data_IF_875367324555
#
_entry.id   IF_875367324555
#
_cell.length_a   1.000
_cell.length_b   1.000
_cell.length_c   1.000
_cell.angle_alpha   90.00
_cell.angle_beta   90.00
_cell.angle_gamma   90.00
#
_symmetry.space_group_name_H-M   'P 1'
#
loop_
_entity.id
_entity.type
_entity.pdbx_description
1 polymer ?
#
# COMPACT_ATOMS: atom_id res chain seq x y z
N UNK A 1 -2.11 24.01 -9.72
CA UNK A 1 -0.88 22.52 -8.81
C UNK A 1 -0.17 23.21 -8.31
N UNK A 2 0.18 22.86 -6.65
CA UNK A 2 1.10 23.01 -6.05
C UNK A 2 1.68 21.68 -5.82
N UNK A 3 2.50 21.74 -6.23
CA UNK A 3 3.55 20.40 -6.20
C UNK A 3 4.65 20.63 -5.35
N UNK A 4 4.36 21.49 -4.25
CA UNK A 4 5.65 21.38 -2.69
C UNK A 4 5.67 19.78 -2.39
N UNK A 5 4.97 18.67 -2.19
CA UNK A 5 4.56 17.43 -1.79
C UNK A 5 5.01 16.76 -2.67
N UNK A 6 5.57 16.59 -4.05
CA UNK A 6 6.34 15.76 -4.64
C UNK A 6 7.19 15.92 -4.51
N UNK A 7 8.46 16.39 -3.95
CA UNK A 7 10.17 16.24 -3.96
C UNK A 7 9.76 15.28 -2.86
N UNK A 8 8.77 15.35 -1.35
CA UNK A 8 8.89 15.30 -0.06
C UNK A 8 8.82 13.20 -0.20
N UNK A 9 7.54 13.44 -1.00
CA UNK A 9 6.87 11.71 -1.88
C UNK A 9 8.12 10.86 -2.00
N UNK A 10 9.23 12.16 -3.11
CA UNK A 10 10.17 11.01 -3.67
C UNK A 10 11.28 10.85 -2.37
N UNK A 11 11.28 11.66 -1.67
CA UNK A 11 12.42 11.31 -1.15
C UNK A 11 11.97 10.22 -0.23
N UNK A 12 11.05 10.47 0.64
CA UNK A 12 9.87 8.91 1.01
C UNK A 12 10.43 7.95 0.59
N UNK A 13 9.91 7.69 -1.22
CA UNK A 13 10.10 6.68 -1.57
C UNK A 13 11.45 6.09 -1.89
N UNK A 14 12.43 6.63 -1.58
CA UNK A 14 13.95 6.33 -1.85
C UNK A 14 14.46 6.06 -0.39
N UNK A 15 14.15 6.28 0.85
CA UNK A 15 14.52 5.78 2.07
C UNK A 15 13.74 4.71 1.80
N UNK A 16 12.83 3.60 1.28
CA UNK A 16 12.52 3.04 1.06
C UNK A 16 12.81 2.05 -0.05
N UNK A 17 14.24 2.32 -0.77
CA UNK A 17 15.02 1.80 -1.96
C UNK A 17 16.75 1.52 -1.13
N UNK A 18 17.10 2.34 -0.59
CA UNK A 18 17.81 3.19 0.60
C UNK A 18 18.65 1.89 2.13
N UNK A 19 17.68 1.18 2.04
CA UNK A 19 17.60 0.27 3.04
C UNK A 19 17.96 0.95 4.57
N UNK A 20 18.03 2.18 4.67
CA UNK A 20 18.58 3.15 5.40
C UNK A 20 17.52 3.38 6.71
N UNK A 21 17.90 3.13 8.36
CA UNK A 21 17.17 4.04 8.97
C UNK A 21 15.71 2.75 9.38
N UNK A 22 15.92 1.11 8.98
CA UNK A 22 14.81 0.61 9.16
C UNK A 22 14.71 0.53 10.52
N UNK A 23 13.52 0.65 11.38
CA UNK A 23 13.49 0.32 12.91
C UNK A 23 12.07 -0.89 12.69
N UNK A 24 11.77 -1.52 11.30
CA UNK A 24 10.52 -2.63 11.75
C UNK A 24 11.07 -3.47 10.36
N UNK A 25 10.34 -4.35 10.77
CA UNK A 25 10.46 -5.59 9.75
C UNK A 25 9.15 -6.20 9.39
N UNK A 26 8.71 -5.81 8.38
CA UNK A 26 7.62 -6.65 8.21
C UNK A 26 7.77 -7.83 7.09
N UNK A 27 7.48 -8.99 8.02
CA UNK A 27 7.69 -10.87 7.32
C UNK A 27 6.64 -11.49 6.84
N UNK A 28 6.14 -11.69 5.58
CA UNK A 28 5.17 -12.72 5.66
C UNK A 28 5.60 -13.99 5.92
N UNK A 29 5.77 -14.34 7.10
CA UNK A 29 5.74 -15.53 7.63
C UNK A 29 4.86 -16.31 8.23
N UNK A 30 4.72 -17.69 8.29
CA UNK A 30 3.51 -18.51 8.63
C UNK A 30 3.98 -18.93 10.25
N UNK A 31 4.97 -18.72 10.57
CA UNK A 31 5.68 -18.87 11.54
C UNK A 31 6.67 -17.51 12.59
N UNK A 32 6.03 -17.63 13.61
CA UNK A 32 6.81 -16.58 14.76
C UNK A 32 8.19 -16.96 15.32
N UNK A 33 9.03 -16.04 15.10
CA UNK A 33 10.71 -16.01 15.70
C UNK A 33 10.72 -14.68 16.41
N UNK A 34 11.23 -14.65 17.94
CA UNK A 34 11.11 -13.30 18.75
C UNK A 34 12.94 -13.43 18.63
N UNK A 35 13.05 -12.08 18.15
CA UNK A 35 14.46 -11.37 18.16
C UNK A 35 14.30 -10.00 18.46
N UNK A 36 15.09 -9.30 19.37
CA UNK A 36 15.61 -7.98 19.33
C UNK A 36 14.19 -6.86 18.71
N UNK A 37 13.65 -5.76 19.54
CA UNK A 37 13.07 -4.85 18.69
C UNK A 37 11.81 -4.81 17.60
N UNK A 38 12.11 -5.90 16.85
CA UNK A 38 11.61 -6.15 15.76
C UNK A 38 10.08 -6.41 15.86
N UNK A 39 8.83 -5.87 15.45
CA UNK A 39 7.33 -5.93 15.37
C UNK A 39 6.98 -6.99 14.31
N UNK A 40 7.12 -7.80 14.33
CA UNK A 40 6.19 -9.09 13.29
C UNK A 40 4.61 -8.90 12.96
N UNK A 41 4.47 -8.40 12.08
CA UNK A 41 2.87 -7.78 11.76
C UNK A 41 2.62 -9.60 10.72
N UNK A 42 1.23 -10.19 11.25
CA UNK A 42 1.06 -11.42 10.24
C UNK A 42 -0.40 -10.93 9.32
N UNK A 43 0.01 -10.77 8.17
CA UNK A 43 -1.07 -10.53 6.73
C UNK A 43 -1.48 -11.47 6.26
N UNK A 44 -1.91 -12.58 6.90
CA UNK A 44 -2.21 -14.07 5.92
C UNK A 44 -3.00 -13.77 4.67
N UNK A 45 -3.81 -12.99 4.28
CA UNK A 45 -5.25 -12.30 3.59
C UNK A 45 -4.32 -11.76 2.57
N UNK A 46 -3.26 -10.91 2.48
CA UNK A 46 -2.88 -9.75 2.06
C UNK A 46 -1.71 -10.10 0.95
N UNK A 47 -2.08 -9.97 -0.34
CA UNK A 47 -0.65 -10.47 -0.94
C UNK A 47 0.27 -9.68 -1.34
N UNK A 48 1.34 -10.28 -1.58
CA UNK A 48 3.15 -9.60 -1.50
C UNK A 48 3.17 -8.35 -2.99
N UNK A 49 2.04 -8.64 -3.60
CA UNK A 49 1.88 -7.75 -4.53
C UNK A 49 1.26 -6.68 -4.32
N UNK A 50 0.23 -6.96 -3.09
CA UNK A 50 -0.73 -6.12 -3.06
C UNK A 50 -0.02 -5.43 -2.11
N UNK A 51 0.30 -5.76 -1.02
CA UNK A 51 1.55 -5.22 0.02
C UNK A 51 2.15 -4.47 -0.14
N UNK A 52 3.02 -4.57 -1.68
CA UNK A 52 4.48 -3.51 -1.85
C UNK A 52 3.66 -2.52 -2.39
N UNK A 53 2.39 -2.45 -3.08
CA UNK A 53 1.47 -1.45 -3.66
C UNK A 53 1.52 -0.35 -2.05
N UNK A 54 1.10 -0.86 -1.30
CA UNK A 54 0.37 -0.13 0.10
C UNK A 54 1.46 0.34 0.90
N UNK A 55 2.92 -0.43 0.66
CA UNK A 55 4.01 0.58 1.32
C UNK A 55 4.54 1.48 0.48
N UNK A 56 4.57 1.22 -0.65
CA UNK A 56 4.72 2.21 -1.85
C UNK A 56 3.94 3.44 -1.85
N UNK A 57 2.68 3.12 -1.39
CA UNK A 57 1.51 4.47 -1.30
C UNK A 57 1.61 4.98 0.33
N UNK A 58 2.15 4.55 1.08
CA UNK A 58 2.75 5.13 2.69
C UNK A 58 3.73 6.31 2.57
N UNK A 59 4.63 5.90 1.84
CA UNK A 59 5.84 6.49 1.84
C UNK A 59 5.39 7.91 0.55
N UNK A 60 4.86 7.19 -0.85
CA UNK A 60 5.00 8.28 -2.18
C UNK A 60 3.39 8.95 -2.09
N UNK A 61 2.26 8.76 -1.36
CA UNK A 61 0.91 8.96 -1.44
C UNK A 61 0.55 9.02 -2.20
N UNK A 62 0.58 8.11 -3.40
CA UNK A 62 0.11 7.76 -4.45
C UNK A 62 0.39 6.34 -4.83
N UNK A 63 -0.79 6.26 -5.88
CA UNK A 63 -0.86 4.26 -6.58
C UNK A 63 -1.33 5.02 -7.65
N UNK A 64 -0.42 4.19 -8.55
CA UNK A 64 -0.95 3.96 -10.32
C UNK A 64 -1.77 3.10 -10.33
N UNK A 65 -2.58 2.72 -10.94
CA UNK A 65 -3.94 1.71 -11.13
C UNK A 65 -3.74 1.16 -12.93
N UNK A 66 -2.92 1.72 -13.50
CA UNK A 66 -2.87 1.45 -15.23
C UNK A 66 -2.30 0.07 -15.35
N UNK A 67 -1.67 -0.22 -14.69
CA UNK A 67 -1.10 -1.82 -14.73
C UNK A 67 -1.51 -2.89 -14.06
N UNK A 68 -2.45 -2.27 -13.30
CA UNK A 68 -3.34 -3.44 -12.42
C UNK A 68 -4.08 -4.56 -13.11
N UNK A 69 -4.74 -5.13 -12.65
CA UNK A 69 -5.61 -6.34 -12.79
C UNK A 69 -7.10 -5.61 -12.34
N UNK A 70 -8.01 -6.01 -12.45
CA UNK A 70 -9.42 -5.44 -11.74
C UNK A 70 -9.48 -6.24 -10.66
N UNK A 71 -8.49 -7.36 -10.43
CA UNK A 71 -8.74 -8.00 -9.28
C UNK A 71 -7.77 -7.57 -8.08
N UNK A 72 -6.26 -7.25 -8.92
CA UNK A 72 -5.59 -6.56 -7.95
C UNK A 72 -6.19 -5.63 -7.53
N UNK A 73 -6.45 -4.60 -8.00
CA UNK A 73 -7.90 -3.66 -7.61
C UNK A 73 -8.86 -3.51 -6.46
N UNK A 74 -9.31 -4.71 -6.76
CA UNK A 74 -10.56 -5.26 -6.01
C UNK A 74 -9.73 -5.98 -4.11
N UNK A 75 -8.46 -6.24 -4.34
CA UNK A 75 -7.62 -7.20 -3.59
C UNK A 75 -6.80 -5.76 -2.88
N UNK A 76 -6.72 -4.78 -3.53
CA UNK A 76 -6.11 -2.77 -3.09
C UNK A 76 -7.29 -2.57 -2.11
N UNK A 77 -8.45 -2.23 -2.55
CA UNK A 77 -9.82 -2.12 -1.81
C UNK A 77 -9.92 -2.46 -0.76
N UNK A 78 -9.77 -4.22 -0.75
CA UNK A 78 -9.95 -4.69 0.49
C UNK A 78 -8.69 -4.15 1.63
N UNK A 79 -8.00 -4.60 1.24
CA UNK A 79 -6.80 -4.10 1.76
C UNK A 79 -6.64 -2.65 2.42
N UNK A 80 -6.65 -1.42 1.71
CA UNK A 80 -6.75 0.10 2.21
C UNK A 80 -8.09 -0.34 3.56
N UNK A 81 -9.53 -0.68 3.12
CA UNK A 81 -10.32 -0.74 4.37
C UNK A 81 -9.59 -1.88 5.46
N UNK A 82 -8.73 -2.92 5.47
CA UNK A 82 -8.16 -3.87 6.53
C UNK A 82 -7.40 -2.54 7.10
N UNK A 83 -6.76 -1.58 6.55
CA UNK A 83 -5.84 -0.60 7.22
C UNK A 83 -6.20 0.94 7.21
N UNK A 84 -7.47 0.69 7.05
CA UNK A 84 -8.52 1.98 7.69
C UNK A 84 -8.05 3.11 6.65
N UNK A 85 -7.58 3.09 5.40
CA UNK A 85 -7.53 4.48 4.49
C UNK A 85 -8.85 4.92 4.24
N UNK A 86 -9.24 5.55 5.16
CA UNK A 86 -10.61 6.31 4.53
C UNK A 86 -10.76 7.05 3.18
N UNK A 87 -9.53 8.06 3.30
CA UNK A 87 -9.80 8.94 1.89
C UNK A 87 -9.42 8.06 0.47
N UNK A 88 -8.34 7.00 0.79
CA UNK A 88 -7.98 6.24 -0.63
C UNK A 88 -9.55 5.14 -0.82
N UNK A 89 -10.24 4.82 0.19
CA UNK A 89 -11.32 3.84 -0.21
C UNK A 89 -12.32 4.64 -0.79
N UNK A 90 -12.30 5.55 -0.44
CA UNK A 90 -13.69 6.61 -1.20
C UNK A 90 -13.29 7.15 -2.71
N UNK A 91 -12.28 7.44 -2.65
CA UNK A 91 -11.24 7.92 -4.03
C UNK A 91 -11.44 6.30 -4.99
N UNK A 92 -11.09 5.44 -4.75
CA UNK A 92 -11.04 4.04 -5.55
C UNK A 92 -12.32 3.55 -5.60
N UNK A 93 -14.08 3.95 -4.59
CA UNK A 93 -14.67 3.23 -4.47
C UNK A 93 -15.58 4.37 -5.71
N UNK A 94 -15.52 5.40 -5.55
CA UNK A 94 -15.66 6.82 -6.37
C UNK A 94 -14.86 6.38 -8.22
N UNK A 95 -13.88 5.80 -8.36
CA UNK A 95 -13.14 5.54 -9.66
C UNK A 95 -13.89 4.12 -10.28
N UNK A 96 -14.54 3.26 -9.30
CA UNK A 96 -15.29 2.29 -9.58
C UNK A 96 -16.52 2.64 -10.27
N UNK A 97 -17.54 3.36 -9.62
CA UNK A 97 -18.77 3.12 -9.55
C UNK A 97 -19.14 4.25 -11.18
N UNK A 98 -17.93 5.44 -11.14
CA UNK A 98 -18.09 6.27 -12.25
C UNK A 98 -17.57 5.76 -13.69
N UNK A 99 -16.33 5.33 -13.56
CA UNK A 99 -15.29 4.72 -14.77
C UNK A 99 -15.60 3.34 -15.13
N UNK A 100 -16.11 2.61 -14.07
CA UNK A 100 -15.12 1.17 -14.23
C UNK A 100 -16.89 -0.28 -13.45
N UNK A 101 -17.77 0.80 -13.60
CA UNK A 101 -19.42 -0.06 -12.98
C UNK A 101 -19.90 -1.33 -14.09
N UNK A 102 -18.70 -1.52 -14.84
CA UNK A 102 -19.12 -2.84 -15.57
C UNK A 102 -18.30 -4.09 -15.36
N UNK A 103 -17.37 -3.74 -14.03
CA UNK A 103 -16.99 -4.54 -13.16
C UNK A 103 -18.01 -5.11 -11.83
N UNK A 104 -17.99 -4.18 -11.46
CA UNK A 104 -19.33 -4.38 -10.51
C UNK A 104 -20.43 -5.46 -10.49
#
# INVERSE_FOLDING_TARGET
MLTFYDKLSQDFTKLLESEYNYDTIIEKLANTIKGNNIFNIKLPNISVKTFNIVVKYIYGGVVTLENLETSDIFNLLITFNEFNFSESIDRLQTLLIEDNASWL
#
